data_IF_516781575093
#
_entry.id   IF_516781575093
#
_cell.length_a   1.000
_cell.length_b   1.000
_cell.length_c   1.000
_cell.angle_alpha   90.00
_cell.angle_beta   90.00
_cell.angle_gamma   90.00
#
_symmetry.space_group_name_H-M   'P 1'
#
loop_
_entity.id
_entity.type
_entity.pdbx_description
1 polymer ?
#
# COMPACT_ATOMS: atom_id res chain seq x y z
N UNK A 1 13.43 -10.14 -35.52
CA UNK A 1 12.09 -10.33 -35.15
C UNK A 1 12.31 -11.32 -33.47
N UNK A 2 12.64 -11.11 -32.45
CA UNK A 2 13.14 -12.15 -31.53
C UNK A 2 12.33 -12.22 -31.02
N UNK A 3 11.19 -13.50 -30.34
CA UNK A 3 10.72 -14.06 -29.75
C UNK A 3 11.36 -13.53 -28.06
N UNK A 4 10.76 -12.91 -26.91
CA UNK A 4 11.39 -13.38 -25.88
C UNK A 4 11.05 -14.40 -25.21
N UNK A 5 11.94 -15.15 -25.25
CA UNK A 5 11.82 -16.48 -24.07
C UNK A 5 11.18 -16.22 -22.56
N UNK A 6 10.32 -17.33 -22.00
CA UNK A 6 9.95 -17.11 -20.65
C UNK A 6 9.08 -16.57 -20.48
N UNK A 7 7.80 -17.47 -20.71
CA UNK A 7 6.41 -17.11 -19.49
C UNK A 7 6.41 -18.46 -19.32
N UNK A 8 6.41 -19.15 -18.39
CA UNK A 8 5.98 -20.56 -17.81
C UNK A 8 4.88 -20.24 -16.27
N UNK A 9 3.37 -20.07 -16.95
CA UNK A 9 2.56 -20.68 -15.70
C UNK A 9 2.07 -22.31 -16.52
N UNK A 10 2.67 -22.94 -15.35
CA UNK A 10 2.49 -24.54 -15.54
C UNK A 10 0.66 -24.93 -15.30
N UNK A 11 -0.15 -24.76 -16.01
CA UNK A 11 -1.50 -24.44 -15.96
C UNK A 11 -1.76 -25.95 -16.32
N UNK A 12 -2.17 -27.05 -15.94
CA UNK A 12 -3.87 -27.60 -16.64
C UNK A 12 -3.59 -28.85 -16.07
N UNK A 13 -4.69 -29.67 -15.02
CA UNK A 13 -4.69 -30.79 -14.77
C UNK A 13 -5.50 -31.30 -15.84
N UNK A 14 -5.20 -31.66 -16.93
CA UNK A 14 -6.08 -32.13 -17.89
C UNK A 14 -6.42 -33.91 -17.94
N UNK A 15 -7.64 -34.02 -16.78
CA UNK A 15 -8.11 -35.05 -16.98
C UNK A 15 -8.92 -35.56 -18.50
N UNK A 16 -8.47 -36.82 -19.16
CA UNK A 16 -8.47 -37.35 -20.21
C UNK A 16 -9.68 -37.81 -20.44
N UNK A 17 -10.52 -38.00 -20.45
CA UNK A 17 -11.49 -38.24 -21.43
C UNK A 17 -11.64 -38.84 -22.95
N UNK A 18 -10.68 -39.53 -23.56
CA UNK A 18 -10.97 -39.30 -24.68
C UNK A 18 -10.51 -41.28 -25.31
N UNK A 19 -11.54 -41.66 -25.97
CA UNK A 19 -11.24 -43.32 -26.40
C UNK A 19 -10.93 -43.25 -27.78
N UNK A 20 -10.16 -42.05 -28.37
CA UNK A 20 -9.81 -42.11 -30.08
C UNK A 20 -8.08 -41.44 -30.28
N UNK A 21 -8.10 -42.37 -31.09
CA UNK A 21 -6.70 -42.10 -31.70
C UNK A 21 -5.14 -41.48 -31.44
N UNK A 22 -4.70 -42.15 -30.71
CA UNK A 22 -3.63 -41.68 -29.58
C UNK A 22 -2.60 -40.48 -30.45
N UNK A 23 -2.61 -39.77 -32.06
CA UNK A 23 -2.20 -39.13 -32.32
C UNK A 23 -2.94 -37.87 -32.48
N UNK A 24 -3.79 -37.62 -32.20
CA UNK A 24 -4.32 -35.70 -31.95
C UNK A 24 -3.74 -35.34 -30.55
N UNK A 25 -4.38 -36.37 -29.55
CA UNK A 25 -3.58 -36.10 -28.27
C UNK A 25 -2.06 -35.55 -28.36
N UNK A 26 -1.18 -35.96 -29.11
CA UNK A 26 -0.23 -34.74 -29.21
C UNK A 26 -0.18 -33.33 -29.63
N UNK A 27 -0.63 -33.31 -30.85
CA UNK A 27 -0.98 -32.38 -31.46
C UNK A 27 -1.77 -31.11 -30.39
N UNK A 28 -2.48 -31.76 -29.71
CA UNK A 28 -3.40 -30.61 -28.85
C UNK A 28 -2.90 -29.83 -27.50
N UNK A 29 -1.86 -30.72 -26.53
CA UNK A 29 -1.37 -30.23 -25.76
C UNK A 29 -0.68 -28.79 -25.74
N UNK A 30 0.12 -28.69 -27.03
CA UNK A 30 0.29 -27.57 -27.62
C UNK A 30 -0.53 -26.12 -27.96
N UNK A 31 -1.75 -26.34 -28.08
CA UNK A 31 -2.69 -25.97 -28.39
C UNK A 31 -3.11 -24.98 -27.49
N UNK A 32 -3.90 -25.73 -26.26
CA UNK A 32 -4.52 -25.51 -25.41
C UNK A 32 -3.97 -24.90 -24.63
N UNK A 33 -2.45 -25.43 -24.55
CA UNK A 33 -1.61 -24.59 -23.49
C UNK A 33 -1.17 -22.97 -24.13
N UNK A 34 -1.24 -22.90 -25.77
CA UNK A 34 -1.37 -21.14 -26.14
C UNK A 34 -2.85 -20.70 -26.09
N UNK A 35 -3.68 -21.31 -25.79
CA UNK A 35 -4.95 -20.74 -25.87
C UNK A 35 -5.17 -20.32 -24.25
N UNK A 36 -4.80 -21.44 -23.09
CA UNK A 36 -4.69 -21.01 -21.72
C UNK A 36 -3.63 -19.51 -21.25
N UNK A 37 -2.64 -19.61 -22.43
CA UNK A 37 -1.68 -18.48 -21.97
C UNK A 37 -2.38 -17.68 -22.04
N UNK A 38 -2.88 -17.29 -23.46
CA UNK A 38 -3.70 -16.03 -24.03
C UNK A 38 -4.92 -15.88 -23.31
N UNK A 39 -5.84 -16.25 -23.05
CA UNK A 39 -7.07 -16.28 -21.95
C UNK A 39 -6.23 -16.02 -20.67
N UNK A 40 -5.22 -16.48 -19.89
CA UNK A 40 -4.64 -16.06 -18.88
C UNK A 40 -4.40 -14.29 -18.76
N UNK A 41 -3.07 -14.07 -20.21
CA UNK A 41 -2.42 -12.90 -20.34
C UNK A 41 -4.08 -11.57 -20.63
N UNK A 42 -4.77 -12.08 -21.33
CA UNK A 42 -5.85 -10.98 -20.97
C UNK A 42 -6.68 -10.56 -20.21
N UNK A 43 -6.95 -12.04 -19.06
CA UNK A 43 -7.80 -11.89 -18.21
C UNK A 43 -7.31 -10.91 -17.06
N UNK A 44 -5.88 -10.89 -17.04
CA UNK A 44 -4.78 -10.73 -15.92
C UNK A 44 -4.47 -8.83 -16.39
N UNK A 45 -4.70 -8.37 -17.59
CA UNK A 45 -4.67 -7.31 -18.74
C UNK A 45 -6.10 -6.67 -17.86
N UNK A 46 -7.03 -6.96 -17.76
CA UNK A 46 -8.14 -6.34 -17.42
C UNK A 46 -8.37 -6.09 -16.35
N UNK A 47 -8.09 -7.03 -15.30
CA UNK A 47 -8.12 -6.93 -13.63
C UNK A 47 -6.80 -6.08 -13.45
N UNK A 48 -7.15 -5.28 -11.54
CA UNK A 48 -6.63 -5.30 -11.10
C UNK A 48 -5.45 -6.08 -10.20
N UNK A 49 -4.36 -5.72 -10.10
CA UNK A 49 -3.22 -7.01 -9.26
C UNK A 49 -4.04 -7.13 -8.02
N UNK A 50 -4.64 -6.19 -7.25
CA UNK A 50 -5.43 -6.71 -6.16
C UNK A 50 -6.35 -7.15 -6.13
N UNK A 51 -7.10 -7.35 -7.31
CA UNK A 51 -7.93 -8.21 -7.61
C UNK A 51 -7.37 -9.64 -7.97
N UNK A 52 -6.46 -9.87 -8.68
CA UNK A 52 -6.13 -10.79 -9.02
C UNK A 52 -4.97 -11.64 -7.94
N UNK A 53 -4.89 -10.94 -6.58
CA UNK A 53 -4.01 -11.67 -5.97
C UNK A 53 -5.48 -11.89 -4.50
N UNK A 54 -6.32 -11.19 -4.71
CA UNK A 54 -7.72 -11.65 -3.73
C UNK A 54 -8.70 -12.74 -4.70
N UNK A 55 -9.23 -12.58 -5.78
CA UNK A 55 -9.98 -13.50 -6.81
C UNK A 55 -9.64 -14.57 -7.23
N UNK A 56 -8.34 -14.81 -6.53
CA UNK A 56 -8.04 -16.47 -7.52
C UNK A 56 -8.79 -17.38 -7.77
N UNK A 57 -9.67 -17.28 -7.10
CA UNK A 57 -10.61 -18.65 -7.58
C UNK A 57 -12.02 -18.41 -8.17
N UNK A 58 -12.33 -16.69 -8.45
CA UNK A 58 -13.01 -16.84 -9.37
C UNK A 58 -12.50 -16.38 -11.11
N UNK A 59 -11.06 -15.96 -11.00
CA UNK A 59 -10.28 -16.26 -12.33
C UNK A 59 -9.66 -17.60 -12.67
N UNK A 60 -9.74 -18.62 -11.90
CA UNK A 60 -9.15 -19.77 -12.08
C UNK A 60 -10.73 -20.43 -12.57
N UNK A 61 -11.93 -20.01 -12.70
CA UNK A 61 -13.31 -20.29 -12.64
C UNK A 61 -13.80 -19.34 -13.80
N UNK A 62 -13.49 -18.53 -14.30
CA UNK A 62 -13.97 -18.18 -15.63
C UNK A 62 -12.75 -18.15 -16.33
N UNK A 63 -11.55 -19.13 -16.57
CA UNK A 63 -10.86 -19.21 -17.10
C UNK A 63 -11.22 -20.73 -17.70
N UNK A 64 -11.57 -21.77 -16.61
CA UNK A 64 -12.18 -22.80 -16.75
C UNK A 64 -13.23 -22.71 -18.08
N UNK A 65 -14.30 -21.57 -17.51
CA UNK A 65 -15.69 -21.76 -18.45
C UNK A 65 -15.03 -21.57 -19.83
N UNK A 66 -14.43 -20.73 -19.89
CA UNK A 66 -13.55 -20.22 -21.35
C UNK A 66 -13.00 -21.18 -21.89
N UNK A 67 -12.06 -21.84 -21.20
CA UNK A 67 -11.36 -22.67 -21.65
C UNK A 67 -12.20 -24.23 -22.41
N UNK A 68 -12.52 -24.42 -21.49
CA UNK A 68 -13.75 -25.55 -21.69
C UNK A 68 -15.03 -25.59 -22.93
N UNK A 69 -15.05 -24.55 -23.00
CA UNK A 69 -15.85 -23.85 -24.30
C UNK A 69 -14.95 -24.01 -25.63
N UNK A 70 -13.94 -22.97 -25.71
CA UNK A 70 -13.15 -22.92 -26.64
C UNK A 70 -12.56 -24.54 -26.93
N UNK A 71 -12.21 -25.57 -26.01
CA UNK A 71 -11.73 -27.16 -26.45
C UNK A 71 -12.90 -27.99 -26.22
N UNK A 72 -14.17 -27.30 -26.66
CA UNK A 72 -15.67 -28.45 -26.82
C UNK A 72 -15.26 -29.05 -28.23
N UNK A 73 -15.18 -28.05 -29.31
CA UNK A 73 -14.94 -28.24 -30.37
C UNK A 73 -14.06 -29.35 -31.07
N UNK A 74 -12.87 -29.87 -29.91
CA UNK A 74 -11.97 -30.78 -29.90
C UNK A 74 -12.36 -31.57 -29.13
N UNK A 75 -13.65 -32.04 -28.29
CA UNK A 75 -14.09 -33.25 -27.59
C UNK A 75 -13.32 -33.43 -26.40
N UNK A 76 -12.56 -32.08 -26.13
CA UNK A 76 -11.94 -32.15 -24.66
C UNK A 76 -12.68 -31.13 -23.56
N UNK A 77 -12.62 -32.16 -22.42
CA UNK A 77 -13.46 -31.62 -21.33
C UNK A 77 -12.35 -31.19 -19.99
N UNK A 78 -12.57 -29.54 -19.58
CA UNK A 78 -11.25 -28.75 -18.33
C UNK A 78 -12.49 -29.11 -17.37
N UNK A 79 -12.12 -29.84 -16.46
CA UNK A 79 -12.61 -30.44 -15.39
C UNK A 79 -11.79 -29.54 -14.34
N UNK A 80 -10.66 -28.73 -13.98
CA UNK A 80 -10.56 -28.05 -13.11
C UNK A 80 -9.16 -26.74 -14.09
N UNK A 81 -9.32 -25.75 -13.38
CA UNK A 81 -8.10 -24.61 -13.81
C UNK A 81 -7.32 -23.94 -12.35
N UNK A 82 -6.31 -24.44 -12.18
CA UNK A 82 -5.58 -24.10 -10.88
C UNK A 82 -4.85 -22.94 -11.15
N UNK A 83 -4.44 -21.43 -10.46
CA UNK A 83 -3.58 -20.83 -10.44
C UNK A 83 -2.45 -20.84 -9.96
N UNK A 84 -1.20 -21.58 -9.99
CA UNK A 84 0.10 -21.82 -9.71
C UNK A 84 0.87 -20.95 -9.28
N UNK A 85 1.53 -20.46 -10.60
CA UNK A 85 2.31 -18.50 -10.17
C UNK A 85 1.58 -17.70 -11.32
N UNK A 86 1.79 -16.64 -10.82
CA UNK A 86 2.12 -15.56 -11.83
C UNK A 86 2.69 -14.94 -11.94
N UNK A 87 3.47 -14.71 -13.16
CA UNK A 87 5.08 -13.99 -13.14
C UNK A 87 4.62 -13.15 -14.56
N UNK A 88 4.35 -11.88 -13.67
CA UNK A 88 4.35 -10.54 -14.43
C UNK A 88 4.96 -10.58 -15.75
N UNK A 89 4.60 -9.77 -17.17
CA UNK A 89 6.01 -9.30 -17.84
C UNK A 89 6.81 -8.13 -17.19
N UNK A 90 8.12 -7.71 -16.76
CA UNK A 90 9.07 -7.06 -16.61
C UNK A 90 8.18 -5.18 -17.38
N UNK A 91 7.70 -5.57 -17.98
CA UNK A 91 7.13 -3.55 -18.20
C UNK A 91 5.97 -3.61 -17.61
N UNK A 92 4.79 -4.50 -17.38
CA UNK A 92 3.82 -4.43 -16.75
C UNK A 92 4.48 -4.28 -15.36
N UNK A 93 5.09 -4.93 -14.59
CA UNK A 93 5.48 -4.85 -13.42
C UNK A 93 6.18 -3.32 -12.95
N UNK A 94 6.48 -3.07 -14.00
CA UNK A 94 7.64 -2.00 -13.82
C UNK A 94 6.37 0.00 -13.73
N UNK A 95 5.51 -0.49 -14.51
CA UNK A 95 4.53 0.54 -14.82
C UNK A 95 3.57 0.50 -13.87
N UNK A 96 3.39 -0.39 -13.13
CA UNK A 96 2.16 -0.54 -11.80
C UNK A 96 3.52 -0.49 -10.75
N UNK A 97 4.50 -0.79 -10.21
CA UNK A 97 5.48 -0.29 -9.27
C UNK A 97 5.18 1.15 -9.57
N UNK A 98 5.27 1.51 -10.52
CA UNK A 98 5.72 3.40 -10.75
C UNK A 98 3.68 3.86 -10.17
N UNK A 99 3.23 2.98 -10.39
CA UNK A 99 1.78 3.47 -9.58
C UNK A 99 0.99 3.52 -8.85
N UNK A 100 1.84 2.13 -8.39
CA UNK A 100 1.94 2.26 -6.76
C UNK A 100 2.05 2.71 -5.65
N UNK A 101 3.93 3.35 -6.37
CA UNK A 101 4.88 4.15 -5.51
C UNK A 101 3.64 6.15 -5.81
N UNK A 102 3.39 6.12 -7.07
CA UNK A 102 2.52 7.39 -6.80
C UNK A 102 1.52 7.79 -5.70
N UNK A 103 0.95 7.02 -6.07
CA UNK A 103 -0.76 6.45 -5.62
C UNK A 103 -0.62 6.29 -3.60
N UNK A 104 1.11 5.93 -3.35
CA UNK A 104 1.36 6.20 -1.99
C UNK A 104 1.47 7.17 -1.57
N UNK A 105 2.47 8.11 -2.46
CA UNK A 105 3.29 9.38 -2.05
C UNK A 105 1.94 10.32 -2.28
N UNK A 106 1.05 10.15 -2.97
CA UNK A 106 -0.43 11.24 -3.23
C UNK A 106 -1.30 10.80 -1.99
N UNK A 107 -1.12 9.69 -1.73
CA UNK A 107 -2.18 8.78 0.34
C UNK A 107 -1.45 10.16 1.18
N UNK A 108 0.12 9.55 1.35
CA UNK A 108 0.89 10.45 1.85
C UNK A 108 1.19 11.62 2.04
N UNK A 109 0.84 12.82 1.02
CA UNK A 109 0.69 14.07 1.28
C UNK A 109 -0.76 14.05 1.83
N UNK A 110 -2.15 13.61 1.72
CA UNK A 110 -3.04 13.73 2.20
C UNK A 110 -3.15 13.43 3.37
N UNK A 111 -2.70 12.25 3.83
CA UNK A 111 -2.75 12.28 5.39
C UNK A 111 -2.13 13.60 6.21
N UNK A 112 -0.83 13.60 5.56
CA UNK A 112 -0.29 14.51 6.25
C UNK A 112 -0.44 16.23 6.45
N UNK A 113 -1.14 16.02 5.17
CA UNK A 113 -1.98 17.58 5.14
C UNK A 113 -3.10 17.80 6.31
N UNK A 114 -3.58 16.36 6.31
CA UNK A 114 -4.99 16.37 7.35
C UNK A 114 -4.60 16.35 8.67
N UNK A 115 -3.36 15.30 8.84
CA UNK A 115 -2.76 15.31 10.39
C UNK A 115 -2.03 17.29 10.69
N UNK A 116 -1.42 17.56 9.20
CA UNK A 116 -1.25 19.20 10.14
C UNK A 116 -2.14 20.10 10.34
N UNK A 117 -3.63 19.92 9.29
CA UNK A 117 -4.48 20.38 10.19
C UNK A 117 -5.00 20.19 11.32
N UNK A 118 -5.15 18.91 11.65
CA UNK A 118 -5.73 18.49 12.68
C UNK A 118 -4.86 19.41 14.15
N UNK A 119 -3.86 19.22 14.14
CA UNK A 119 -2.44 19.20 14.90
C UNK A 119 -2.76 20.87 14.86
N UNK A 120 -2.70 22.33 13.53
CA UNK A 120 -3.23 23.14 14.08
C UNK A 120 -4.49 23.40 14.68
N UNK A 121 -5.66 22.64 14.47
CA UNK A 121 -6.78 23.38 15.30
C UNK A 121 -6.66 22.73 16.60
N UNK A 122 -5.78 22.17 16.67
CA UNK A 122 -6.01 21.64 18.30
C UNK A 122 -4.97 22.46 19.04
N UNK A 123 -4.02 23.03 18.78
CA UNK A 123 -2.88 24.19 19.18
C UNK A 123 -3.80 25.39 19.33
N UNK A 124 -4.89 25.94 18.36
CA UNK A 124 -5.81 26.70 18.29
C UNK A 124 -6.42 26.94 19.76
N UNK A 125 -6.88 25.87 19.77
CA UNK A 125 -8.23 25.60 21.53
C UNK A 125 -7.20 25.35 21.96
N UNK A 126 -5.90 25.22 22.25
CA UNK A 126 -5.02 25.28 23.14
C UNK A 126 -4.63 26.22 23.73
N UNK A 127 -4.32 27.00 22.76
CA UNK A 127 -3.87 28.93 22.38
C UNK A 127 -5.07 29.53 23.32
N UNK A 128 -6.17 29.27 22.77
CA UNK A 128 -7.81 30.43 23.33
C UNK A 128 -7.97 29.90 24.92
N UNK A 129 -7.68 29.08 24.75
CA UNK A 129 -7.64 28.34 26.83
C UNK A 129 -6.76 29.27 27.62
N UNK A 130 -5.00 29.33 26.67
CA UNK A 130 -4.24 29.96 27.92
C UNK A 130 -4.83 31.32 28.09
N UNK A 131 -5.01 31.86 26.63
CA UNK A 131 -5.48 33.26 26.67
C UNK A 131 -6.64 33.52 27.66
N UNK A 132 -7.81 32.59 27.89
CA UNK A 132 -8.56 32.90 29.01
C UNK A 132 -8.05 32.65 30.64
N UNK A 133 -7.19 31.79 30.71
CA UNK A 133 -6.35 31.72 31.87
C UNK A 133 -5.15 31.86 32.21
N UNK A 134 -4.42 32.94 32.41
CA UNK A 134 -3.30 33.51 32.62
C UNK A 134 -2.81 32.36 33.54
N UNK A 135 -3.13 31.90 34.28
CA UNK A 135 -2.29 30.60 35.18
C UNK A 135 -1.95 29.13 35.10
N UNK A 136 -3.11 29.32 33.73
CA UNK A 136 -2.27 28.05 32.51
C UNK A 136 -0.71 27.99 31.93
N UNK A 137 -0.47 29.23 31.73
CA UNK A 137 1.11 29.39 31.26
C UNK A 137 2.16 29.28 32.56
N UNK A 138 1.75 29.79 34.01
CA UNK A 138 2.26 29.53 35.27
C UNK A 138 2.68 27.84 35.21
N UNK A 139 1.49 26.84 35.05
CA UNK A 139 1.19 25.61 35.37
C UNK A 139 1.88 24.86 34.65
N UNK A 140 1.97 25.54 33.00
CA UNK A 140 2.99 25.14 31.76
C UNK A 140 4.62 25.35 31.78
N UNK A 141 5.34 26.21 32.34
CA UNK A 141 6.15 26.83 33.08
C UNK A 141 6.54 25.65 33.99
N UNK A 142 5.76 25.52 35.02
CA UNK A 142 6.34 24.51 36.18
C UNK A 142 6.49 22.98 35.38
N UNK A 143 5.05 22.88 34.63
CA UNK A 143 5.62 21.02 34.04
C UNK A 143 6.74 21.51 33.28
N UNK A 144 6.97 22.37 32.45
CA UNK A 144 8.70 22.53 31.65
C UNK A 144 9.75 21.85 32.12
N UNK A 145 9.64 22.77 33.56
CA UNK A 145 11.01 22.69 34.79
C UNK A 145 10.84 21.15 35.52
N UNK A 146 9.83 20.90 35.13
CA UNK A 146 9.87 19.37 35.58
C UNK A 146 10.22 18.66 34.83
N UNK A 147 10.20 18.79 33.61
CA UNK A 147 10.78 18.05 31.91
C UNK A 147 11.93 18.05 32.21
N UNK A 148 12.40 19.17 32.34
CA UNK A 148 14.02 19.74 32.50
C UNK A 148 15.05 19.18 33.76
N UNK A 149 14.29 19.14 34.62
CA UNK A 149 14.83 18.38 35.58
C UNK A 149 15.08 16.71 35.85
N UNK A 150 14.10 16.72 34.91
CA UNK A 150 14.42 14.95 34.89
C UNK A 150 14.96 14.52 33.62
N UNK A 151 15.45 15.31 32.68
CA UNK A 151 16.95 14.79 31.62
C UNK A 151 17.67 15.21 31.93
N UNK A 152 18.36 15.54 33.73
CA UNK A 152 19.48 15.56 34.00
C UNK A 152 21.00 16.17 33.05
N UNK A 153 20.50 17.30 32.64
CA UNK A 153 21.38 18.68 32.11
C UNK A 153 22.19 19.41 32.90
N UNK A 154 23.24 19.23 32.94
CA UNK A 154 24.10 20.22 33.81
C UNK A 154 24.19 21.77 33.80
N UNK A 155 23.59 22.18 32.55
CA UNK A 155 23.44 23.59 32.36
C UNK A 155 22.15 23.96 32.20
N UNK A 156 21.53 24.71 33.11
CA UNK A 156 19.96 25.15 33.18
C UNK A 156 19.84 26.63 32.32
N UNK A 157 20.00 26.79 30.86
CA UNK A 157 19.36 28.37 30.74
C UNK A 157 18.42 28.34 31.24
N UNK A 158 18.05 29.84 32.00
CA UNK A 158 17.08 30.35 32.61
C UNK A 158 16.44 31.31 32.30
N UNK A 159 15.39 31.51 31.13
CA UNK A 159 14.57 32.73 30.75
C UNK A 159 13.40 32.99 32.04
N UNK A 160 14.37 34.31 32.72
CA UNK A 160 13.82 34.95 33.78
C UNK A 160 13.01 36.32 32.84
N UNK A 161 11.61 36.31 33.26
CA UNK A 161 10.56 36.82 33.23
C UNK A 161 11.19 38.67 33.34
N UNK A 162 11.35 39.49 32.86
CA UNK A 162 11.78 40.65 32.89
C UNK A 162 11.38 41.62 34.00
N UNK A 163 9.75 40.98 34.37
CA UNK A 163 9.23 42.00 35.63
C UNK A 163 9.67 41.62 36.64
N UNK A 164 10.44 40.32 36.67
CA UNK A 164 10.96 39.77 38.15
C UNK A 164 12.30 40.16 37.93
N UNK A 165 13.02 40.72 37.25
CA UNK A 165 14.34 41.81 37.06
C UNK A 165 13.81 43.45 37.40
N UNK A 166 13.30 44.00 36.74
CA UNK A 166 12.38 45.01 37.25
C UNK A 166 12.73 45.53 39.05
N UNK A 167 11.88 44.48 40.03
CA UNK A 167 11.91 44.42 41.23
C UNK A 167 13.32 44.13 41.78
N UNK A 168 14.40 43.85 41.56
CA UNK A 168 15.74 43.77 41.97
C UNK A 168 16.70 44.53 41.40
N UNK A 169 16.33 45.35 40.16
CA UNK A 169 17.21 46.71 39.45
C UNK A 169 16.73 47.94 40.16
N UNK A 170 15.74 48.02 40.61
CA UNK A 170 15.40 49.26 40.85
C UNK A 170 15.93 50.05 42.15
N UNK A 171 16.65 50.85 42.07
CA UNK A 171 17.57 51.50 43.18
C UNK A 171 16.97 52.46 44.02
N UNK A 172 17.26 51.94 45.28
CA UNK A 172 16.62 52.72 46.46
C UNK A 172 16.54 53.70 46.86
N UNK A 173 15.70 54.84 45.88
CA UNK A 173 15.91 56.15 46.97
C UNK A 173 15.27 56.41 47.83
N UNK A 174 16.55 56.10 48.79
CA UNK A 174 16.36 57.07 50.13
C UNK A 174 16.01 58.49 49.91
N UNK A 175 16.00 59.22 51.22
CA UNK A 175 14.61 60.15 51.73
C UNK A 175 15.26 61.62 51.32
#
# INVERSE_FOLDING_TARGET
MLLPSKFHASVISLSKYLEANGLWVLYMDPATRLLAQTTLQNVLGTKDLAQILSDREEIAQSMQITLDKATDDWGIKVELVEIKDVKLPQRLHRAMAAEAEASRDARAKVIAAEGEMNASKALQKAAAIICENPATLQLRYLQTLTTIAAEKNSTIIFPVPLDILHGFISPKQEP
#
